data_IF_104686448805
#
_entry.id   IF_104686448805
#
_cell.length_a   1.000
_cell.length_b   1.000
_cell.length_c   1.000
_cell.angle_alpha   90.00
_cell.angle_beta   90.00
_cell.angle_gamma   90.00
#
_symmetry.space_group_name_H-M   'P 1'
#
loop_
_entity.id
_entity.type
_entity.pdbx_description
1 polymer ?
#
# COMPACT_ATOMS: atom_id res chain seq x y z
N UNK A 1 -6.69 -15.60 -37.17
CA UNK A 1 -7.11 -16.12 -35.71
C UNK A 1 -6.52 -15.08 -34.67
N UNK A 2 -7.16 -14.07 -34.35
CA UNK A 2 -7.41 -13.30 -33.45
C UNK A 2 -7.22 -13.27 -32.00
N UNK A 3 -6.82 -13.12 -31.47
CA UNK A 3 -6.64 -13.10 -29.81
C UNK A 3 -6.32 -11.65 -28.99
N UNK A 4 -7.72 -11.65 -28.99
CA UNK A 4 -7.69 -10.18 -28.19
C UNK A 4 -7.69 -10.55 -26.69
N UNK A 5 -6.07 -10.62 -25.91
CA UNK A 5 -5.82 -10.16 -24.79
C UNK A 5 -6.15 -9.18 -24.23
N UNK A 6 -6.82 -8.56 -23.51
CA UNK A 6 -7.08 -7.52 -22.79
C UNK A 6 -7.14 -8.39 -21.49
N UNK A 7 -5.46 -8.13 -20.85
CA UNK A 7 -5.48 -8.21 -19.36
C UNK A 7 -5.82 -7.29 -18.29
N UNK A 8 -7.39 -7.25 -18.33
CA UNK A 8 -7.52 -6.23 -17.12
C UNK A 8 -7.20 -7.27 -15.81
N UNK A 9 -6.73 -6.43 -14.98
CA UNK A 9 -6.45 -6.69 -13.55
C UNK A 9 -7.52 -7.23 -12.72
N UNK A 10 -7.39 -8.86 -13.01
CA UNK A 10 -9.01 -9.44 -12.29
C UNK A 10 -8.92 -9.45 -11.15
N UNK A 11 -10.17 -8.14 -10.58
CA UNK A 11 -11.06 -8.22 -9.74
C UNK A 11 -11.44 -9.84 -9.56
N UNK A 12 -11.27 -10.75 -8.88
CA UNK A 12 -11.62 -12.16 -8.05
C UNK A 12 -12.72 -11.76 -7.50
N UNK A 13 -14.70 -11.83 -8.16
CA UNK A 13 -15.49 -11.48 -7.74
C UNK A 13 -15.31 -13.29 -6.88
N UNK A 14 -15.55 -13.79 -5.63
CA UNK A 14 -15.77 -14.32 -4.59
C UNK A 14 -17.51 -14.32 -4.30
N UNK A 15 -18.37 -14.47 -4.77
CA UNK A 15 -19.68 -14.91 -4.08
C UNK A 15 -19.92 -15.09 -3.19
N UNK A 16 -19.72 -14.79 -1.82
CA UNK A 16 -20.10 -15.19 -0.54
C UNK A 16 -21.36 -15.12 0.15
N UNK A 17 -21.92 -16.21 0.69
CA UNK A 17 -23.11 -16.21 0.92
C UNK A 17 -23.88 -15.47 2.10
N UNK A 18 -25.01 -14.96 1.68
CA UNK A 18 -25.67 -14.38 3.04
C UNK A 18 -25.87 -14.99 4.57
N UNK A 19 -25.56 -14.40 5.26
CA UNK A 19 -26.22 -15.17 6.87
C UNK A 19 -26.90 -14.09 7.05
N UNK A 20 -27.90 -14.05 7.48
CA UNK A 20 -29.45 -13.51 8.19
C UNK A 20 -28.99 -13.32 10.02
N UNK A 21 -28.14 -11.83 10.06
CA UNK A 21 -28.54 -11.32 11.07
C UNK A 21 -29.16 -10.67 11.61
N UNK A 22 -30.44 -11.22 12.57
CA UNK A 22 -31.72 -10.71 13.72
C UNK A 22 -30.85 -9.42 14.69
N UNK A 23 -32.08 -8.65 14.56
CA UNK A 23 -31.83 -7.32 15.39
C UNK A 23 -31.89 -7.93 16.67
N UNK A 24 -31.16 -7.33 17.40
CA UNK A 24 -31.49 -7.16 19.21
C UNK A 24 -31.84 -6.19 19.27
N UNK A 25 -32.84 -5.53 19.66
CA UNK A 25 -33.24 -4.38 20.39
C UNK A 25 -32.57 -4.41 22.00
N UNK A 26 -31.68 -3.33 22.48
CA UNK A 26 -31.34 -3.30 23.22
C UNK A 26 -31.18 -1.32 23.84
N UNK A 27 -31.93 -1.42 25.08
CA UNK A 27 -32.38 -0.32 25.99
C UNK A 27 -31.32 0.96 25.25
N UNK A 28 -31.82 2.32 25.42
CA UNK A 28 -30.84 3.28 25.53
C UNK A 28 -30.86 3.58 26.84
N UNK A 29 -29.77 4.42 27.58
CA UNK A 29 -29.53 4.75 28.59
C UNK A 29 -28.99 5.87 28.53
N UNK A 30 -29.26 6.95 28.75
CA UNK A 30 -28.46 8.14 28.82
C UNK A 30 -27.48 8.35 29.68
N UNK A 31 -26.19 8.87 28.82
CA UNK A 31 -25.25 9.10 29.80
C UNK A 31 -24.63 10.20 28.96
N UNK A 32 -24.23 11.04 28.77
CA UNK A 32 -23.39 12.20 28.76
C UNK A 32 -22.42 12.45 29.67
N UNK A 33 -20.77 12.05 29.00
CA UNK A 33 -19.82 12.26 29.01
C UNK A 33 -18.62 12.59 28.22
N UNK A 34 -18.74 13.77 27.73
CA UNK A 34 -17.70 13.95 26.40
C UNK A 34 -16.49 14.19 27.36
N UNK A 35 -15.78 12.82 26.93
CA UNK A 35 -14.50 12.88 27.71
C UNK A 35 -13.19 13.52 26.30
N UNK A 36 -12.87 14.42 26.72
CA UNK A 36 -12.01 14.66 25.65
C UNK A 36 -11.10 13.71 25.07
N UNK A 37 -11.43 12.77 23.72
CA UNK A 37 -10.62 12.01 23.39
C UNK A 37 -9.17 11.71 22.80
N UNK A 38 -9.14 11.63 23.79
CA UNK A 38 -7.25 10.97 23.61
C UNK A 38 -7.32 10.86 21.96
N UNK A 39 -6.43 11.56 21.71
CA UNK A 39 -5.95 11.01 20.24
C UNK A 39 -5.06 10.32 19.98
N UNK A 40 -4.79 9.34 19.86
CA UNK A 40 -3.82 8.01 19.63
C UNK A 40 -2.73 8.80 19.25
N UNK A 41 -1.71 9.06 19.96
CA UNK A 41 -0.29 9.44 19.06
C UNK A 41 0.05 8.72 18.46
N UNK A 42 -0.27 8.99 17.23
CA UNK A 42 0.20 7.44 16.13
C UNK A 42 1.96 8.41 15.98
N UNK A 43 2.55 7.73 15.80
CA UNK A 43 4.37 8.14 16.20
C UNK A 43 4.52 8.12 14.94
N UNK A 44 5.12 9.57 15.30
CA UNK A 44 5.24 10.40 13.69
C UNK A 44 6.70 10.19 13.89
N UNK A 45 6.83 8.70 13.00
CA UNK A 45 8.34 8.15 12.93
C UNK A 45 9.64 9.24 12.06
N UNK A 46 9.44 10.58 11.52
CA UNK A 46 9.78 11.73 11.59
C UNK A 46 10.23 12.38 12.57
N UNK A 47 9.57 12.41 13.47
CA UNK A 47 9.68 12.58 15.02
C UNK A 47 10.60 12.11 15.87
N UNK A 48 10.86 10.83 15.52
CA UNK A 48 11.98 10.31 16.39
C UNK A 48 13.41 10.08 15.90
N UNK A 49 14.01 11.18 17.03
CA UNK A 49 15.23 12.00 17.31
C UNK A 49 16.26 10.92 16.90
N UNK A 50 15.95 9.70 17.47
CA UNK A 50 17.20 8.06 17.35
C UNK A 50 17.24 7.31 15.69
N UNK A 51 16.47 8.22 14.86
CA UNK A 51 15.92 7.52 13.60
C UNK A 51 18.08 7.72 13.06
N UNK A 52 18.15 6.76 12.51
CA UNK A 52 19.54 6.87 11.45
C UNK A 52 18.76 7.78 10.34
N UNK A 53 20.11 8.45 9.81
CA UNK A 53 19.63 9.00 8.82
C UNK A 53 19.45 8.41 7.48
N UNK A 54 20.34 7.28 7.26
CA UNK A 54 19.41 6.51 5.78
C UNK A 54 18.00 5.99 6.03
N UNK A 55 17.67 5.82 7.46
CA UNK A 55 15.84 5.14 7.25
C UNK A 55 15.02 6.60 7.26
N UNK A 56 15.70 7.79 7.73
CA UNK A 56 14.70 8.90 7.78
C UNK A 56 14.42 8.92 5.72
N UNK A 57 16.14 9.00 5.91
CA UNK A 57 15.52 9.21 3.80
C UNK A 57 14.61 8.26 3.22
N UNK A 58 14.92 6.97 3.83
CA UNK A 58 13.98 5.68 3.25
C UNK A 58 12.11 6.18 3.00
N UNK A 59 11.81 6.58 4.37
CA UNK A 59 10.84 7.49 4.87
C UNK A 59 10.19 8.11 4.21
N UNK A 60 11.33 9.19 3.86
CA UNK A 60 11.19 11.02 3.01
C UNK A 60 10.45 10.18 1.88
N UNK A 61 11.32 8.79 1.30
CA UNK A 61 11.03 8.55 -0.54
C UNK A 61 9.61 7.97 -0.41
N UNK A 62 9.26 7.03 0.36
CA UNK A 62 8.03 6.54 0.51
C UNK A 62 6.35 7.89 1.07
N UNK A 63 6.88 8.54 1.34
CA UNK A 63 5.88 9.84 2.08
C UNK A 63 5.68 10.40 0.53
N UNK A 64 6.90 10.74 -0.19
CA UNK A 64 6.59 11.13 -1.36
C UNK A 64 5.78 10.30 -2.83
N UNK A 65 6.35 9.17 -2.86
CA UNK A 65 5.65 7.94 -3.48
C UNK A 65 4.47 8.00 -3.17
N UNK A 66 4.01 7.39 -1.93
CA UNK A 66 2.75 7.47 -1.64
C UNK A 66 1.60 8.70 -1.92
N UNK A 67 2.10 9.96 -2.05
CA UNK A 67 1.37 11.18 -1.94
C UNK A 67 1.52 11.44 -3.28
N UNK A 68 2.27 11.01 -4.31
CA UNK A 68 2.93 11.55 -5.94
C UNK A 68 1.35 10.24 -6.41
N UNK A 69 1.52 9.14 -6.18
CA UNK A 69 0.39 7.69 -6.43
C UNK A 69 -0.72 8.34 -6.22
N UNK A 70 -1.16 9.16 -5.19
CA UNK A 70 -2.24 9.07 -4.81
C UNK A 70 -3.08 10.10 -5.57
N UNK A 71 -1.92 11.23 -5.77
CA UNK A 71 -2.69 12.22 -6.65
C UNK A 71 -3.04 11.66 -8.48
N UNK A 72 -1.87 11.19 -8.64
CA UNK A 72 -1.25 10.71 -10.35
C UNK A 72 -1.78 9.20 -10.37
N UNK A 73 -2.48 8.40 -10.00
CA UNK A 73 -2.76 7.08 -10.10
C UNK A 73 -1.56 6.10 -10.23
N UNK A 74 -1.70 5.15 -11.30
CA UNK A 74 -1.02 4.32 -11.84
C UNK A 74 -0.01 4.58 -12.64
N UNK A 75 0.24 5.75 -13.40
CA UNK A 75 0.73 6.96 -14.40
C UNK A 75 2.13 6.66 -13.83
N UNK A 76 1.42 7.66 -12.37
CA UNK A 76 2.89 8.31 -11.67
C UNK A 76 3.38 7.35 -10.36
N UNK A 77 3.18 6.00 -10.54
CA UNK A 77 3.41 5.12 -9.43
C UNK A 77 4.17 4.52 -10.68
N UNK A 78 4.09 4.42 -11.35
CA UNK A 78 5.05 3.76 -12.69
C UNK A 78 6.45 4.49 -12.60
N UNK A 79 6.35 5.81 -12.65
CA UNK A 79 7.56 7.19 -12.80
C UNK A 79 8.75 6.54 -11.76
N UNK A 80 8.23 5.81 -10.70
CA UNK A 80 9.31 6.08 -9.03
C UNK A 80 10.00 5.08 -9.66
N UNK A 81 9.36 4.26 -10.73
CA UNK A 81 10.71 2.36 -11.02
C UNK A 81 11.72 2.93 -11.43
N UNK A 82 12.89 2.06 -11.58
CA UNK A 82 14.11 2.33 -11.99
C UNK A 82 13.94 1.77 -13.51
N UNK A 83 14.92 2.36 -14.46
CA UNK A 83 14.41 1.65 -15.80
C UNK A 83 14.60 0.16 -16.41
N UNK A 84 15.01 -0.74 -15.47
CA UNK A 84 14.98 -1.76 -14.99
C UNK A 84 14.47 -3.05 -14.09
N UNK A 85 13.61 -2.01 -12.94
CA UNK A 85 12.92 -1.89 -11.66
C UNK A 85 11.36 -3.29 -12.60
N UNK A 86 11.70 -3.78 -11.44
CA UNK A 86 10.64 -5.09 -11.19
C UNK A 86 9.56 -4.95 -10.44
N UNK A 87 8.42 -5.17 -11.08
CA UNK A 87 6.86 -5.26 -9.66
C UNK A 87 6.62 -6.69 -9.85
N UNK A 88 6.49 -7.47 -8.82
CA UNK A 88 5.77 -8.18 -8.43
C UNK A 88 4.35 -7.55 -7.56
N UNK A 89 3.30 -8.48 -8.25
CA UNK A 89 2.37 -8.65 -7.72
C UNK A 89 1.22 -9.90 -7.56
N UNK A 90 0.79 -10.54 -6.46
CA UNK A 90 -0.34 -11.17 -6.13
C UNK A 90 -0.25 -12.11 -7.09
N UNK A 91 0.09 -13.50 -7.42
CA UNK A 91 -0.47 -14.09 -8.19
C UNK A 91 -0.31 -13.84 -10.09
N UNK A 92 -0.05 -12.87 -10.11
CA UNK A 92 0.83 -12.41 -11.56
C UNK A 92 2.10 -12.55 -11.89
N UNK A 93 2.25 -12.51 -13.34
CA UNK A 93 3.93 -12.67 -13.62
C UNK A 93 4.39 -11.65 -13.08
N UNK A 94 5.97 -11.80 -12.86
CA UNK A 94 6.72 -10.28 -12.80
C UNK A 94 6.88 -9.50 -13.84
N UNK A 95 6.58 -8.47 -13.79
CA UNK A 95 6.62 -7.19 -14.56
C UNK A 95 7.98 -6.57 -15.07
N UNK A 96 8.46 -6.30 -15.98
CA UNK A 96 10.12 -6.16 -15.73
C UNK A 96 10.20 -4.81 -16.92
N UNK A 97 10.35 -3.50 -16.46
CA UNK A 97 10.93 -2.48 -16.63
C UNK A 97 10.20 -1.35 -16.71
N UNK A 98 10.31 -0.17 -16.47
CA UNK A 98 9.07 0.76 -16.16
C UNK A 98 8.41 1.23 -17.05
N UNK A 99 8.63 0.99 -18.34
CA UNK A 99 7.82 1.20 -19.51
C UNK A 99 6.19 0.24 -19.35
N UNK A 100 7.18 -1.22 -19.12
CA UNK A 100 6.12 -2.66 -18.79
C UNK A 100 5.02 -2.03 -17.92
N UNK A 101 5.68 -1.60 -16.34
CA UNK A 101 4.92 -1.58 -15.52
C UNK A 101 3.93 -0.23 -15.86
N UNK A 102 4.03 0.69 -16.39
CA UNK A 102 3.60 1.79 -16.74
C UNK A 102 2.03 1.48 -17.71
N UNK A 103 2.30 0.26 -18.43
CA UNK A 103 1.58 0.00 -19.07
C UNK A 103 0.52 -1.23 -18.70
N UNK A 104 0.89 -1.69 -17.15
CA UNK A 104 0.04 -2.41 -16.64
C UNK A 104 -0.46 -1.14 -15.30
N UNK A 105 0.16 -0.37 -14.79
CA UNK A 105 -0.47 0.40 -13.55
C UNK A 105 -0.98 1.48 -14.65
N UNK A 106 -2.31 1.32 -15.09
CA UNK A 106 -3.16 2.25 -15.68
C UNK A 106 -4.58 2.89 -14.88
N UNK A 107 -4.65 1.89 -13.58
CA UNK A 107 -5.26 2.98 -12.76
C UNK A 107 -5.84 4.51 -12.96
N UNK A 108 -7.06 5.38 -12.60
CA UNK A 108 -6.90 6.43 -12.04
C UNK A 108 -7.09 6.90 -11.02
N UNK A 109 -6.87 7.47 -10.14
CA UNK A 109 -6.96 7.65 -8.57
C UNK A 109 -8.70 8.15 -8.75
N UNK A 110 -9.28 8.10 -9.43
CA UNK A 110 -11.03 8.29 -9.45
C UNK A 110 -11.88 7.42 -8.97
N UNK A 111 -10.81 6.11 -9.41
CA UNK A 111 -11.64 4.91 -9.83
C UNK A 111 -10.74 3.65 -8.73
N UNK A 112 -9.59 4.00 -8.51
CA UNK A 112 -8.87 2.62 -7.44
C UNK A 112 -7.68 3.92 -6.59
N UNK A 113 -7.46 4.15 -5.11
CA UNK A 113 -7.10 4.69 -4.65
C UNK A 113 -6.21 3.19 -3.79
N UNK A 114 -5.08 3.94 -3.89
CA UNK A 114 -3.61 2.91 -3.31
C UNK A 114 -3.01 3.56 -2.44
N UNK A 115 -3.19 3.21 -1.20
CA UNK A 115 -2.40 3.60 0.44
C UNK A 115 -1.93 2.98 0.92
N UNK A 116 -0.74 3.61 1.51
CA UNK A 116 0.35 2.61 2.34
C UNK A 116 1.04 3.26 2.88
N UNK A 117 1.41 2.54 4.24
CA UNK A 117 2.40 3.22 5.34
C UNK A 117 3.43 2.33 5.88
N UNK A 118 4.42 3.02 5.68
CA UNK A 118 5.97 2.20 6.00
C UNK A 118 5.97 1.51 7.08
N UNK A 119 6.15 0.66 7.64
CA UNK A 119 6.06 0.06 8.49
C UNK A 119 7.85 0.34 9.46
N UNK A 120 8.92 -0.08 8.90
CA UNK A 120 10.19 -0.09 8.79
C UNK A 120 11.45 0.40 7.65
N UNK A 121 12.71 0.64 8.09
CA UNK A 121 13.11 0.90 7.06
C UNK A 121 14.67 0.46 7.29
N UNK A 122 15.63 -0.54 5.84
CA UNK A 122 16.75 -0.53 6.28
C UNK A 122 17.64 0.15 5.05
N UNK A 123 18.55 0.95 5.38
CA UNK A 123 19.88 1.19 4.61
C UNK A 123 20.86 0.30 4.47
N UNK A 124 21.24 0.13 3.50
CA UNK A 124 22.44 -0.53 3.20
C UNK A 124 23.82 0.26 3.51
N UNK A 125 24.80 -0.64 4.23
CA UNK A 125 25.89 0.55 4.72
C UNK A 125 26.55 1.42 3.60
N UNK A 126 26.49 0.96 2.61
CA UNK A 126 26.95 1.99 1.67
C UNK A 126 26.11 3.47 1.55
N UNK A 127 24.88 3.72 1.57
CA UNK A 127 24.23 3.85 1.67
C UNK A 127 23.39 4.40 0.08
N UNK A 128 23.29 3.38 -0.55
CA UNK A 128 23.21 3.60 -2.04
C UNK A 128 21.68 2.54 -2.18
N UNK A 129 21.56 1.17 -1.79
CA UNK A 129 20.41 0.94 -1.75
C UNK A 129 19.64 0.60 -0.27
N UNK A 130 18.87 0.48 -0.55
CA UNK A 130 17.57 0.37 0.96
C UNK A 130 16.49 -0.34 0.87
N UNK A 131 15.72 -1.21 1.77
CA UNK A 131 14.53 -1.06 1.02
C UNK A 131 13.49 -0.68 3.12
N UNK A 132 12.27 -0.92 2.32
CA UNK A 132 11.00 -0.63 3.42
C UNK A 132 9.95 -1.58 3.24
N UNK A 133 9.39 -1.46 4.21
CA UNK A 133 7.90 -1.97 4.01
C UNK A 133 6.90 -1.90 5.04
N UNK A 134 5.80 -2.57 4.83
CA UNK A 134 4.79 -1.97 5.90
C UNK A 134 3.62 -2.70 4.96
N UNK A 135 2.47 -2.06 5.42
CA UNK A 135 0.49 -2.27 5.20
C UNK A 135 0.45 -1.36 3.83
N UNK A 136 -0.40 -1.80 3.44
CA UNK A 136 -1.03 -0.88 1.87
C UNK A 136 -2.65 -1.32 2.33
N UNK A 137 -3.48 -0.35 1.28
CA UNK A 137 -4.97 -0.69 1.19
C UNK A 137 -5.21 -0.07 0.04
N UNK A 138 -5.97 -0.78 -1.08
CA UNK A 138 -6.71 -0.64 -2.28
C UNK A 138 -7.82 -0.47 -2.11
N UNK A 139 -8.52 0.63 -1.98
CA UNK A 139 -9.51 1.05 -2.22
C UNK A 139 -10.46 1.28 -3.01
N UNK A 140 -11.44 0.47 -3.93
CA UNK A 140 -12.15 0.80 -4.74
C UNK A 140 -13.95 0.55 -4.99
N UNK A 141 -14.69 0.46 -5.91
CA UNK A 141 -15.79 0.74 -5.95
C UNK A 141 -16.39 -0.45 -6.67
N UNK A 142 -17.15 -1.22 -6.18
CA UNK A 142 -17.83 -2.39 -7.48
C UNK A 142 -19.15 -2.31 -7.99
N UNK A 143 -19.13 -2.92 -9.05
CA UNK A 143 -20.40 -2.49 -10.00
C UNK A 143 -21.28 -1.79 -9.97
N UNK A 144 -22.19 -2.03 -8.16
CA UNK A 144 -23.22 -1.67 -7.76
C UNK A 144 -23.03 -0.75 -6.90
N UNK A 145 -21.65 0.24 -6.64
CA UNK A 145 -21.24 1.38 -5.83
C UNK A 145 -20.92 1.02 -4.80
N UNK A 146 -20.46 -0.36 -4.15
CA UNK A 146 -20.26 -1.02 -2.71
C UNK A 146 -18.66 -0.30 -2.93
N UNK A 147 -18.22 -0.40 -1.97
CA UNK A 147 -16.65 -0.06 -1.45
C UNK A 147 -16.33 -1.03 -1.15
N UNK A 148 -15.19 -1.60 -2.01
CA UNK A 148 -14.11 -2.60 -1.86
C UNK A 148 -13.13 -2.09 -1.14
N UNK A 149 -12.43 -3.19 -0.48
CA UNK A 149 -10.88 -2.67 0.26
C UNK A 149 -10.47 -3.76 -0.06
N UNK A 150 -9.03 -3.93 -0.95
CA UNK A 150 -8.18 -4.89 -0.67
C UNK A 150 -7.00 -4.22 0.32
N UNK A 151 -6.15 -5.19 1.11
CA UNK A 151 -5.07 -5.04 2.37
C UNK A 151 -3.96 -5.91 2.05
N UNK A 152 -3.00 -5.78 2.63
CA UNK A 152 -1.64 -6.48 2.55
C UNK A 152 -0.91 -5.92 2.91
N UNK A 153 0.40 -6.31 2.97
CA UNK A 153 2.17 -5.80 2.85
C UNK A 153 2.57 -5.62 1.57
N UNK A 154 3.19 -4.71 2.01
CA UNK A 154 4.28 -4.50 0.28
C UNK A 154 5.67 -4.34 1.21
N UNK A 155 7.00 -4.80 0.15
CA UNK A 155 8.18 -4.33 0.52
C UNK A 155 8.90 -3.74 -1.03
N UNK A 156 9.14 -2.54 -0.76
CA UNK A 156 9.99 -1.89 -2.05
C UNK A 156 11.27 -1.39 -1.57
N UNK A 157 11.99 -2.33 -2.71
CA UNK A 157 13.68 -2.29 -2.81
C UNK A 157 13.67 -0.93 -3.37
N UNK A 158 14.58 0.23 -2.50
CA UNK A 158 15.07 1.58 -3.17
C UNK A 158 16.48 1.21 -3.50
N UNK A 159 16.87 2.02 -4.71
CA UNK A 159 18.51 2.17 -5.49
C UNK A 159 18.77 3.00 -5.56
N UNK A 160 19.74 4.29 -5.24
CA UNK A 160 20.34 5.15 -5.74
C UNK A 160 20.66 5.24 -7.30
N UNK A 161 20.58 5.71 -8.16
CA UNK A 161 21.03 5.99 -9.34
C UNK A 161 22.13 6.85 -10.19
N UNK A 162 22.94 6.54 -10.32
CA UNK A 162 23.87 7.62 -10.81
C UNK A 162 23.91 8.69 -10.72
N UNK A 163 22.32 9.50 -10.92
CA UNK A 163 22.74 10.97 -11.28
C UNK A 163 22.44 11.13 -9.70
N UNK A 164 22.30 10.45 -8.69
CA UNK A 164 21.50 10.54 -7.39
C UNK A 164 20.46 10.68 -6.97
N UNK A 165 19.61 10.17 -8.40
CA UNK A 165 18.25 10.20 -7.56
C UNK A 165 17.60 8.95 -6.77
N UNK A 166 16.84 8.33 -6.22
CA UNK A 166 16.33 7.40 -5.98
C UNK A 166 15.07 7.05 -6.80
N UNK A 167 15.42 5.98 -7.16
CA UNK A 167 13.92 5.02 -7.71
C UNK A 167 13.83 3.40 -7.20
N UNK A 168 12.58 2.56 -7.22
CA UNK A 168 11.74 1.75 -7.00
C UNK A 168 13.02 0.88 -8.00
N UNK A 169 13.76 -0.29 -7.33
CA UNK A 169 14.32 -1.50 -7.89
C UNK A 169 13.85 -2.87 -7.98
N UNK A 170 12.75 -3.00 -6.97
CA UNK A 170 11.96 -3.82 -6.71
C UNK A 170 10.48 -3.55 -6.03
N UNK A 171 9.46 -3.62 -6.65
CA UNK A 171 8.35 -3.61 -5.26
C UNK A 171 7.02 -4.75 -5.40
N UNK A 172 7.23 -5.67 -4.26
CA UNK A 172 6.16 -6.28 -4.32
C UNK A 172 5.25 -6.15 -3.35
N UNK A 173 3.61 -7.12 -3.49
CA UNK A 173 2.97 -6.93 -2.26
C UNK A 173 2.05 -8.16 -2.33
N UNK A 174 1.76 -8.95 -1.22
CA UNK A 174 0.93 -9.94 -0.84
C UNK A 174 -0.51 -9.34 -0.34
N UNK A 175 -1.50 -10.07 -0.76
CA UNK A 175 -2.48 -9.70 -0.24
C UNK A 175 -2.76 -10.34 1.13
N UNK A 176 -3.63 -9.28 2.22
CA UNK A 176 -3.94 -10.49 3.36
C UNK A 176 -5.24 -10.80 4.05
N UNK A 177 -5.41 -12.39 4.55
CA UNK A 177 -7.08 -12.65 4.02
C UNK A 177 -7.71 -11.61 5.25
N UNK A 178 -8.92 -11.18 4.73
CA UNK A 178 -10.35 -10.41 5.62
C UNK A 178 -9.89 -10.97 7.15
N UNK A 179 -9.58 -12.25 7.42
CA UNK A 179 -9.42 -12.66 8.54
C UNK A 179 -8.85 -12.78 9.80
N UNK A 180 -7.16 -12.77 8.58
CA UNK A 180 -6.17 -12.80 8.98
C UNK A 180 -5.89 -12.27 10.22
N UNK A 181 -6.58 -11.40 11.27
CA UNK A 181 -6.94 -11.07 12.85
C UNK A 181 -5.60 -10.38 12.72
N UNK A 182 -5.19 -10.25 14.05
CA UNK A 182 -3.85 -9.43 14.56
C UNK A 182 -2.79 -9.55 13.94
N UNK A 183 -2.41 -10.55 12.92
CA UNK A 183 -0.98 -10.87 12.37
C UNK A 183 -0.46 -9.93 12.22
N UNK A 184 -1.04 -8.68 11.42
CA UNK A 184 -0.08 -7.34 11.04
C UNK A 184 -0.84 -6.49 11.87
N UNK A 185 -0.66 -6.40 12.68
CA UNK A 185 -0.48 -5.22 14.41
C UNK A 185 0.66 -5.56 15.24
N UNK A 186 1.38 -4.63 15.19
CA UNK A 186 2.40 -4.50 15.92
C UNK A 186 2.18 -4.67 16.83
N UNK A 187 2.93 -5.60 18.09
CA UNK A 187 2.61 -5.41 19.21
C UNK A 187 2.96 -4.45 19.89
N UNK A 188 1.55 -4.02 20.74
CA UNK A 188 2.02 -2.77 21.49
C UNK A 188 3.21 -2.87 22.72
N UNK A 189 4.38 -2.12 22.44
CA UNK A 189 5.36 -1.75 22.87
C UNK A 189 6.59 -2.27 22.42
N UNK A 190 6.85 -2.70 20.81
CA UNK A 190 8.63 -2.20 20.52
C UNK A 190 9.37 -1.11 19.80
#
# INVERSE_FOLDING_TARGET
>A
MKIDGVGVLALVLMAGSSALVRPVAGQVLGGSILAPGASADVPNPLADTTMKPGKAILFDLEAKFAKETAEGGGKVFATWFAEDGVSLANGQAPVRGRDAIAKEATWSPKDYQLLWTPTDAVMSATGDMGYTWGHYEGHSRDADGNANVTSGRYLTIWRKEPDGSWKVALDTSNEEPADAGDCCKLPPGQ
#
